data_IF_201867120818
#
_entry.id   IF_201867120818
#
_cell.length_a   1.000
_cell.length_b   1.000
_cell.length_c   1.000
_cell.angle_alpha   90.00
_cell.angle_beta   90.00
_cell.angle_gamma   90.00
#
_symmetry.space_group_name_H-M   'P 1'
#
loop_
_entity.id
_entity.type
_entity.pdbx_description
1 polymer ?
#
# COMPACT_ATOMS: atom_id res chain seq x y z
N UNK A 1 -17.32 -29.80 -29.02
CA UNK A 1 -16.17 -30.42 -28.49
C UNK A 1 -16.03 -29.11 -27.60
N UNK A 2 -15.32 -29.43 -26.26
CA UNK A 2 -14.61 -27.79 -25.74
C UNK A 2 -14.13 -27.16 -26.13
N UNK A 3 -14.24 -25.56 -26.64
CA UNK A 3 -13.51 -24.87 -27.35
C UNK A 3 -12.58 -24.56 -26.39
N UNK A 4 -12.24 -24.38 -25.27
CA UNK A 4 -11.38 -24.11 -24.58
C UNK A 4 -10.70 -24.30 -23.41
N UNK A 5 -9.51 -25.61 -23.12
CA UNK A 5 -9.17 -25.80 -21.98
C UNK A 5 -8.14 -24.81 -21.49
N UNK A 6 -7.86 -24.35 -19.67
CA UNK A 6 -7.14 -23.79 -19.29
C UNK A 6 -6.52 -24.18 -18.22
N UNK A 7 -5.00 -24.45 -18.06
CA UNK A 7 -4.34 -25.12 -16.49
C UNK A 7 -4.53 -24.13 -15.63
N UNK A 8 -5.22 -24.31 -14.59
CA UNK A 8 -4.96 -23.43 -13.55
C UNK A 8 -3.69 -23.86 -12.71
N UNK A 9 -3.83 -25.10 -12.44
CA UNK A 9 -2.11 -25.85 -11.24
C UNK A 9 -1.72 -27.07 -11.45
N UNK A 10 -0.40 -27.50 -11.62
CA UNK A 10 0.22 -28.52 -11.78
C UNK A 10 0.15 -29.03 -10.45
N UNK A 11 0.38 -28.83 -9.31
CA UNK A 11 0.09 -30.04 -8.24
C UNK A 11 -1.64 -30.04 -7.53
N UNK A 12 -2.12 -29.29 -7.97
CA UNK A 12 -3.30 -28.80 -7.06
C UNK A 12 -5.06 -28.68 -7.60
N UNK A 13 -5.72 -29.12 -6.85
CA UNK A 13 -7.63 -29.22 -7.36
C UNK A 13 -7.75 -28.02 -7.08
N UNK A 14 -8.75 -27.48 -7.76
CA UNK A 14 -9.81 -26.33 -7.69
C UNK A 14 -11.07 -27.04 -6.99
N UNK A 15 -10.87 -25.84 -5.59
CA UNK A 15 -12.28 -26.43 -5.09
C UNK A 15 -13.45 -25.53 -5.04
N UNK A 16 -12.58 -24.32 -5.83
CA UNK A 16 -14.25 -23.04 -6.32
C UNK A 16 -13.60 -22.55 -6.88
N UNK A 17 -15.07 -22.02 -8.04
CA UNK A 17 -14.25 -20.89 -9.10
C UNK A 17 -15.69 -20.33 -9.10
N UNK A 18 -15.59 -18.88 -8.91
CA UNK A 18 -16.66 -18.09 -9.25
C UNK A 18 -16.29 -16.89 -10.30
N UNK A 19 -17.01 -16.55 -11.25
CA UNK A 19 -17.19 -14.84 -12.34
C UNK A 19 -18.10 -14.29 -11.85
N UNK A 20 -17.23 -13.30 -11.43
CA UNK A 20 -17.81 -11.69 -11.58
C UNK A 20 -18.15 -10.97 -12.63
N UNK A 21 -19.19 -10.79 -13.30
CA UNK A 21 -19.60 -10.94 -14.92
C UNK A 21 -19.60 -9.24 -14.53
N UNK A 22 -19.69 -7.73 -13.58
CA UNK A 22 -19.57 -7.01 -14.23
C UNK A 22 -17.87 -6.22 -14.24
N UNK A 23 -16.81 -7.36 -13.67
CA UNK A 23 -15.47 -7.25 -13.61
C UNK A 23 -14.63 -7.54 -14.83
N UNK A 24 -15.37 -8.83 -15.22
CA UNK A 24 -15.11 -9.70 -16.18
C UNK A 24 -14.21 -10.79 -15.65
N UNK A 25 -13.59 -11.04 -14.17
CA UNK A 25 -12.76 -11.76 -13.84
C UNK A 25 -13.64 -13.28 -13.32
N UNK A 26 -12.95 -14.13 -13.16
CA UNK A 26 -13.05 -15.29 -13.23
C UNK A 26 -11.87 -15.89 -11.95
N UNK A 27 -12.24 -16.22 -10.67
CA UNK A 27 -11.84 -16.18 -9.96
C UNK A 27 -11.38 -17.95 -9.38
N UNK A 28 -10.19 -18.55 -9.13
CA UNK A 28 -10.59 -19.74 -9.51
C UNK A 28 -9.33 -20.06 -7.97
N UNK A 29 -10.03 -21.14 -6.73
CA UNK A 29 -9.04 -20.82 -5.41
C UNK A 29 -8.52 -22.63 -5.71
N UNK A 30 -7.64 -22.70 -4.90
CA UNK A 30 -6.66 -24.08 -5.63
C UNK A 30 -6.41 -24.26 -3.70
N UNK A 31 -6.59 -25.44 -3.91
CA UNK A 31 -6.25 -26.31 -2.44
C UNK A 31 -4.94 -25.97 -1.83
N UNK A 32 -4.01 -25.17 -2.32
CA UNK A 32 -2.91 -24.69 -1.98
C UNK A 32 -3.26 -23.32 -1.41
N UNK A 33 -4.02 -23.23 -0.83
CA UNK A 33 -4.54 -22.15 -0.53
C UNK A 33 -4.32 -20.44 -1.30
N UNK A 34 -3.91 -21.12 -2.67
CA UNK A 34 -3.94 -19.87 -3.30
C UNK A 34 -4.94 -19.43 -4.41
N UNK A 35 -4.88 -17.98 -4.55
CA UNK A 35 -6.41 -17.99 -5.50
C UNK A 35 -5.68 -17.06 -7.04
N UNK A 36 -5.86 -17.95 -7.99
CA UNK A 36 -5.85 -17.55 -9.33
C UNK A 36 -7.11 -16.97 -9.95
N UNK A 37 -6.43 -15.34 -10.98
CA UNK A 37 -7.66 -14.74 -11.00
C UNK A 37 -7.66 -14.42 -12.64
N UNK A 38 -8.24 -14.91 -13.56
CA UNK A 38 -8.02 -14.86 -14.71
C UNK A 38 -9.31 -13.79 -15.24
N UNK A 39 -8.10 -12.70 -16.20
CA UNK A 39 -9.26 -11.43 -16.64
C UNK A 39 -8.66 -11.22 -18.26
N UNK A 40 -9.67 -10.90 -18.74
CA UNK A 40 -9.34 -10.18 -20.32
C UNK A 40 -8.49 -8.61 -19.92
N UNK A 41 -7.72 -8.08 -20.77
CA UNK A 41 -6.76 -7.25 -20.64
C UNK A 41 -7.38 -6.04 -21.71
N UNK A 42 -8.45 -6.42 -22.02
CA UNK A 42 -9.04 -5.37 -22.70
C UNK A 42 -10.42 -4.82 -21.99
N UNK A 43 -11.62 -6.00 -21.77
CA UNK A 43 -12.66 -5.63 -21.12
C UNK A 43 -12.79 -5.60 -19.82
N UNK A 44 -11.62 -6.66 -19.31
CA UNK A 44 -11.62 -6.45 -17.54
C UNK A 44 -11.18 -5.09 -16.84
N UNK A 45 -12.01 -4.43 -16.15
CA UNK A 45 -11.78 -3.04 -15.70
C UNK A 45 -11.64 -3.23 -13.77
N UNK A 46 -11.06 -2.59 -13.16
CA UNK A 46 -10.45 -2.61 -11.80
C UNK A 46 -10.38 -4.26 -11.00
N UNK A 47 -10.81 -4.16 -9.29
CA UNK A 47 -10.02 -4.90 -8.83
C UNK A 47 -8.76 -5.78 -8.95
N UNK A 48 -8.69 -7.04 -9.63
CA UNK A 48 -7.11 -7.69 -9.90
C UNK A 48 -6.80 -7.00 -10.84
N UNK A 49 -6.74 -6.14 -12.12
CA UNK A 49 -5.91 -5.46 -12.37
C UNK A 49 -5.17 -4.28 -11.70
N UNK A 50 -6.24 -3.67 -10.68
CA UNK A 50 -5.30 -2.75 -9.60
C UNK A 50 -4.09 -3.32 -9.25
N UNK A 51 -4.19 -4.50 -8.85
CA UNK A 51 -2.56 -5.12 -7.83
C UNK A 51 -1.64 -5.43 -9.63
N UNK A 52 -2.34 -6.03 -10.50
CA UNK A 52 -1.53 -6.18 -11.71
C UNK A 52 -0.91 -5.32 -12.24
N UNK A 53 -1.41 -4.51 -12.59
CA UNK A 53 -0.48 -2.54 -13.17
C UNK A 53 0.17 -2.37 -12.39
N UNK A 54 -0.05 -2.67 -11.07
CA UNK A 54 0.73 -1.70 -9.55
C UNK A 54 1.93 -2.39 -9.87
N UNK A 55 3.34 -1.74 -10.40
CA UNK A 55 4.68 -1.59 -10.05
C UNK A 55 5.10 -2.09 -8.62
N UNK A 56 5.90 -2.88 -8.64
CA UNK A 56 6.76 -3.61 -7.28
C UNK A 56 7.15 -1.94 -6.55
N UNK A 57 6.83 -1.78 -5.33
CA UNK A 57 7.12 -0.25 -4.91
C UNK A 57 8.53 -0.72 -4.32
N UNK A 58 9.60 -0.54 -5.27
CA UNK A 58 10.84 -0.16 -4.53
C UNK A 58 10.94 0.13 -3.29
N UNK A 59 11.75 -0.54 -2.64
CA UNK A 59 11.81 -1.07 -1.06
C UNK A 59 13.21 0.45 -0.77
N UNK A 60 12.50 1.37 -0.33
CA UNK A 60 13.31 2.86 -0.11
C UNK A 60 14.37 2.37 1.22
N UNK A 61 15.65 2.39 1.19
CA UNK A 61 16.32 2.10 2.49
C UNK A 61 15.77 3.16 4.23
N UNK A 62 15.22 4.21 3.73
CA UNK A 62 14.15 5.17 4.43
C UNK A 62 13.05 4.78 4.93
N UNK A 63 12.45 3.84 4.28
CA UNK A 63 10.76 3.38 4.52
C UNK A 63 11.44 2.67 6.09
N UNK A 64 12.34 1.77 6.39
CA UNK A 64 12.96 1.75 7.86
C UNK A 64 13.30 2.17 8.62
N UNK A 65 13.37 3.39 8.94
CA UNK A 65 13.74 4.89 9.64
C UNK A 65 12.79 5.65 9.61
N UNK A 66 11.57 4.78 9.90
CA UNK A 66 10.10 5.31 10.38
C UNK A 66 10.70 5.74 11.74
N UNK A 67 10.70 7.17 12.32
CA UNK A 67 11.34 7.78 13.56
C UNK A 67 10.72 6.71 14.50
N UNK A 68 10.65 6.05 15.09
CA UNK A 68 10.17 5.24 16.25
C UNK A 68 9.90 6.10 17.39
N UNK A 69 8.77 6.92 17.56
CA UNK A 69 8.43 8.01 18.23
C UNK A 69 8.06 7.19 19.72
N UNK A 70 9.43 6.85 20.81
CA UNK A 70 8.90 6.05 21.55
C UNK A 70 8.62 6.94 22.78
N UNK A 71 6.78 6.89 22.83
CA UNK A 71 6.14 7.61 23.70
C UNK A 71 6.00 7.20 25.06
N UNK A 72 6.97 7.90 25.87
CA UNK A 72 6.88 7.53 27.59
C UNK A 72 5.76 8.72 28.49
N UNK A 73 5.08 7.98 29.02
CA UNK A 73 3.84 8.56 29.34
C UNK A 73 3.83 9.45 30.54
N UNK A 74 4.71 9.08 31.25
CA UNK A 74 5.55 9.73 32.66
C UNK A 74 6.57 10.65 32.43
N UNK A 75 7.28 10.75 31.16
CA UNK A 75 7.99 11.56 30.93
C UNK A 75 7.69 13.27 30.98
N UNK A 76 8.55 14.04 31.52
CA UNK A 76 8.50 15.66 31.96
C UNK A 76 8.08 16.16 30.42
N UNK A 77 7.53 17.47 30.51
CA UNK A 77 6.96 18.21 28.90
C UNK A 77 7.88 17.97 28.11
N UNK A 78 8.94 18.45 29.16
CA UNK A 78 10.40 19.21 28.71
C UNK A 78 10.89 18.12 27.57
N UNK A 79 10.96 16.50 27.76
CA UNK A 79 11.69 15.21 27.30
C UNK A 79 10.84 15.12 26.21
N UNK A 80 9.68 15.29 25.84
CA UNK A 80 8.49 14.73 24.92
C UNK A 80 9.03 15.21 23.35
N UNK A 81 9.26 14.15 22.84
CA UNK A 81 9.65 14.12 21.18
C UNK A 81 7.88 14.33 20.83
N UNK A 82 8.39 15.59 19.79
CA UNK A 82 7.44 15.76 19.14
C UNK A 82 6.48 14.69 17.86
N UNK A 83 5.16 14.49 17.97
CA UNK A 83 4.68 13.23 17.33
C UNK A 83 4.95 13.65 15.49
N UNK A 84 5.49 12.90 15.07
CA UNK A 84 5.58 12.67 13.46
C UNK A 84 4.28 13.04 12.97
N UNK A 85 4.02 14.48 12.50
CA UNK A 85 2.78 14.74 11.64
C UNK A 85 3.59 14.59 10.12
N UNK A 86 2.17 14.71 9.32
CA UNK A 86 2.24 14.14 7.65
C UNK A 86 3.00 15.49 7.46
N UNK A 87 4.39 15.20 6.28
CA UNK A 87 5.26 15.79 5.73
C UNK A 87 4.29 17.50 5.13
N UNK A 88 3.01 17.20 4.95
CA UNK A 88 2.47 18.48 4.19
C UNK A 88 2.14 19.31 5.73
N UNK A 89 1.95 18.93 7.07
CA UNK A 89 1.53 19.44 8.08
C UNK A 89 2.84 20.41 8.45
N UNK A 90 3.81 19.38 8.67
CA UNK A 90 5.82 19.95 8.75
C UNK A 90 5.68 21.09 7.37
N UNK A 91 5.66 20.73 6.47
CA UNK A 91 5.77 21.69 5.16
C UNK A 91 5.27 23.44 5.40
N UNK A 92 3.76 22.97 5.89
CA UNK A 92 3.27 24.10 6.54
C UNK A 92 3.63 24.74 7.24
N UNK A 93 3.89 24.17 8.80
CA UNK A 93 4.71 24.87 9.73
C UNK A 93 6.36 25.22 9.34
N UNK A 94 6.73 24.81 8.32
CA UNK A 94 8.05 25.12 8.03
C UNK A 94 7.86 26.21 6.74
N UNK A 95 7.01 26.85 6.61
CA UNK A 95 6.75 28.13 5.74
C UNK A 95 6.11 29.01 6.62
N UNK A 96 6.09 29.14 8.42
CA UNK A 96 6.15 30.02 8.88
C UNK A 96 7.09 30.92 9.07
N UNK A 97 8.12 30.89 8.48
CA UNK A 97 9.75 31.65 8.61
C UNK A 97 9.46 32.33 8.21
N UNK A 98 10.30 33.70 8.90
CA UNK A 98 10.81 33.62 10.07
C UNK A 98 10.97 35.58 10.38
N UNK A 99 10.46 35.48 11.02
CA UNK A 99 9.96 37.48 11.81
C UNK A 99 10.41 37.75 12.68
N UNK A 100 11.60 37.30 13.47
CA UNK A 100 12.50 37.64 14.57
C UNK A 100 13.92 36.88 14.74
N UNK A 101 14.65 37.30 14.23
CA UNK A 101 16.36 37.27 14.35
C UNK A 101 16.80 38.73 14.15
N UNK A 102 16.36 39.65 13.53
CA UNK A 102 17.14 40.98 13.24
C UNK A 102 16.37 41.86 14.50
N UNK A 103 17.32 41.66 16.10
CA UNK A 103 17.54 42.89 17.28
C UNK A 103 17.68 41.88 17.95
N UNK A 104 19.34 41.88 18.70
CA UNK A 104 19.30 41.90 19.67
C UNK A 104 21.26 41.79 19.42
N UNK A 105 21.71 42.87 18.71
CA UNK A 105 23.08 42.90 18.59
C UNK A 105 23.50 43.72 18.66
N UNK A 106 23.52 44.46 19.85
CA UNK A 106 24.21 46.10 20.09
C UNK A 106 24.06 45.70 21.97
#
# INVERSE_FOLDING_TARGET
>A
QPEGQIQVSDNASVIKTVWHSKLNQIMCTTSNGLVKIFYDTIRSKQGALIFANREERQKKANDFFINMNIINPHALPLYRQDRIRNLSVIRMKNREDPVRKILFLF
#
